data_IF_735350691307
#
_entry.id   IF_735350691307
#
_cell.length_a   1.000
_cell.length_b   1.000
_cell.length_c   1.000
_cell.angle_alpha   90.00
_cell.angle_beta   90.00
_cell.angle_gamma   90.00
#
_symmetry.space_group_name_H-M   'P 1'
#
loop_
_entity.id
_entity.type
_entity.pdbx_description
1 polymer ?
#
# COMPACT_ATOMS: atom_id res chain seq x y z
N UNK A 1 2.32 13.34 -1.25
CA UNK A 1 3.28 12.13 -1.26
C UNK A 1 2.48 11.27 -0.59
N UNK A 2 2.69 9.82 -1.45
CA UNK A 2 2.12 8.63 -0.69
C UNK A 2 2.98 7.47 -1.81
N UNK A 3 3.12 6.47 -0.70
CA UNK A 3 3.19 5.05 -1.06
C UNK A 3 2.05 4.20 -2.02
N UNK A 4 1.44 4.22 -0.84
CA UNK A 4 -0.06 3.65 -1.20
C UNK A 4 -0.38 3.66 -2.64
N UNK A 5 -0.20 5.66 -3.31
CA UNK A 5 -1.15 5.40 -4.53
C UNK A 5 -0.31 5.22 -5.58
N UNK A 6 0.69 4.11 -5.05
CA UNK A 6 1.08 3.22 -6.45
C UNK A 6 0.32 2.04 -6.96
N UNK A 7 -0.30 1.61 -5.43
CA UNK A 7 -1.54 0.20 -5.79
C UNK A 7 -2.81 0.59 -5.74
N UNK A 8 -2.99 2.10 -5.03
CA UNK A 8 -4.58 2.59 -4.65
C UNK A 8 -4.71 3.72 -4.71
N UNK A 9 -4.32 4.43 -5.91
CA UNK A 9 -4.38 6.08 -6.44
C UNK A 9 -5.68 6.51 -5.76
N UNK A 10 -6.68 6.39 -6.31
CA UNK A 10 -7.95 6.83 -5.96
C UNK A 10 -8.31 7.01 -4.66
N UNK A 11 -8.11 6.04 -3.91
CA UNK A 11 -8.62 5.88 -2.64
C UNK A 11 -7.44 6.40 -1.99
N UNK A 12 -6.32 7.01 -1.72
CA UNK A 12 -5.45 7.43 -1.55
C UNK A 12 -5.52 9.16 -1.54
N UNK A 13 -6.15 9.05 -3.21
CA UNK A 13 -7.09 10.68 -3.35
C UNK A 13 -7.92 10.88 -2.63
N UNK A 14 -9.02 10.46 -2.68
CA UNK A 14 -10.48 9.94 -1.79
C UNK A 14 -10.37 10.44 -0.54
N UNK A 15 -9.40 9.96 0.27
CA UNK A 15 -8.86 10.02 1.81
C UNK A 15 -8.78 11.63 1.77
N UNK A 16 -7.83 12.35 1.41
CA UNK A 16 -7.02 13.71 1.42
C UNK A 16 -8.41 14.45 0.80
N UNK A 17 -9.31 14.07 -0.41
CA UNK A 17 -10.18 15.25 -0.87
C UNK A 17 -11.39 15.14 0.13
N UNK A 18 -12.07 13.97 1.07
CA UNK A 18 -13.56 14.16 1.97
C UNK A 18 -12.73 14.90 3.19
N UNK A 19 -11.44 15.24 3.34
CA UNK A 19 -10.91 15.45 4.72
C UNK A 19 -10.69 17.58 4.27
N UNK A 20 -9.92 17.30 2.88
CA UNK A 20 -10.46 19.16 2.64
C UNK A 20 -11.93 19.34 2.62
N UNK A 21 -12.61 18.77 2.02
CA UNK A 21 -13.94 18.84 2.12
C UNK A 21 -14.79 19.00 3.59
N UNK A 22 -14.05 18.77 4.65
CA UNK A 22 -14.50 18.85 6.42
C UNK A 22 -15.25 17.65 6.06
N UNK A 23 -15.24 16.88 5.57
CA UNK A 23 -15.61 15.06 5.97
C UNK A 23 -14.74 14.73 6.58
N UNK A 24 -14.72 14.79 7.62
CA UNK A 24 -13.38 14.48 8.75
C UNK A 24 -13.69 12.59 8.88
N UNK A 25 -14.97 12.57 8.72
CA UNK A 25 -15.41 11.09 9.42
C UNK A 25 -14.98 10.01 8.47
N UNK A 26 -15.60 10.70 6.62
CA UNK A 26 -15.58 9.56 6.49
C UNK A 26 -13.91 9.68 5.89
N UNK A 27 -13.10 10.70 5.47
CA UNK A 27 -11.69 10.55 5.45
C UNK A 27 -10.92 9.61 6.91
N UNK A 28 -11.57 9.56 7.56
CA UNK A 28 -11.24 8.86 8.77
C UNK A 28 -11.40 7.37 8.63
N UNK A 29 -12.55 7.20 8.28
CA UNK A 29 -13.42 5.34 8.05
C UNK A 29 -12.38 5.08 7.04
N UNK A 30 -12.37 5.90 5.69
CA UNK A 30 -11.04 5.50 4.63
C UNK A 30 -9.42 4.66 4.69
N UNK A 31 -9.42 6.15 5.80
CA UNK A 31 -7.83 5.40 6.23
C UNK A 31 -7.97 4.27 7.35
N UNK A 32 -8.81 4.25 8.07
CA UNK A 32 -8.97 3.02 8.96
C UNK A 32 -9.18 2.10 7.61
N UNK A 33 -9.62 2.04 7.25
CA UNK A 33 -9.77 0.84 6.07
C UNK A 33 -9.09 0.52 5.59
N UNK A 34 -7.70 1.35 4.83
CA UNK A 34 -6.26 0.63 4.24
C UNK A 34 -5.71 0.68 5.12
N UNK A 35 -5.83 0.67 7.09
CA UNK A 35 -4.72 1.21 7.57
C UNK A 35 -3.44 -0.25 7.56
N UNK A 36 -4.20 -1.47 7.68
CA UNK A 36 -3.66 -2.86 7.31
C UNK A 36 -2.68 -2.90 6.57
N UNK A 37 -2.98 -2.28 5.34
CA UNK A 37 -2.28 -2.42 3.72
C UNK A 37 -1.53 -1.59 3.71
N UNK A 38 -1.29 -0.32 4.35
CA UNK A 38 -0.51 0.83 5.12
C UNK A 38 0.49 0.39 5.74
N UNK A 39 0.21 -0.69 6.80
CA UNK A 39 1.25 -1.57 7.67
C UNK A 39 2.37 -2.28 6.91
N UNK A 40 1.85 -3.22 6.06
CA UNK A 40 2.05 -3.47 5.29
C UNK A 40 2.84 -3.44 4.13
N UNK A 41 2.50 -2.17 3.68
CA UNK A 41 3.68 -1.78 2.88
C UNK A 41 5.18 -1.30 3.62
N UNK A 42 4.82 -1.09 4.65
CA UNK A 42 5.48 -0.29 5.40
C UNK A 42 6.72 -1.56 6.34
N UNK A 43 6.46 -2.42 6.67
CA UNK A 43 6.90 -3.47 6.86
C UNK A 43 8.21 -4.25 7.12
N UNK A 44 8.21 -3.75 5.92
CA UNK A 44 9.92 -3.73 5.35
C UNK A 44 10.72 -2.39 5.00
N UNK A 45 11.99 -2.20 4.25
CA UNK A 45 12.42 -0.95 3.83
C UNK A 45 12.04 -0.53 2.39
N UNK A 46 11.31 0.44 2.66
CA UNK A 46 10.73 1.13 1.20
C UNK A 46 11.95 1.07 0.17
N UNK A 47 11.81 0.92 -1.02
CA UNK A 47 10.48 0.51 -1.68
C UNK A 47 10.54 -1.05 -2.03
N UNK A 48 11.01 -1.84 -1.06
CA UNK A 48 10.81 -3.24 -0.80
C UNK A 48 9.14 -3.95 -1.01
N UNK A 49 8.29 -3.34 -0.32
CA UNK A 49 7.34 -3.59 -0.07
C UNK A 49 6.25 -3.22 -1.20
N UNK A 50 6.33 -1.99 -1.49
CA UNK A 50 5.68 -1.58 -2.48
C UNK A 50 5.72 -2.29 -3.89
N UNK A 51 6.89 -2.47 -4.17
CA UNK A 51 7.66 -3.21 -5.61
C UNK A 51 6.62 -4.50 -5.49
N UNK A 52 6.79 -5.11 -4.43
CA UNK A 52 6.34 -6.24 -4.38
C UNK A 52 4.72 -6.33 -4.80
N UNK A 53 4.05 -5.53 -4.01
CA UNK A 53 2.86 -5.23 -3.92
C UNK A 53 2.33 -5.14 -5.33
N UNK A 54 3.00 -3.97 -6.23
CA UNK A 54 2.93 -3.62 -7.35
C UNK A 54 2.84 -5.08 -8.60
N UNK A 55 4.17 -6.23 -8.14
CA UNK A 55 4.48 -7.18 -8.51
C UNK A 55 3.22 -7.74 -8.77
N UNK A 56 2.66 -8.48 -7.35
CA UNK A 56 1.39 -9.15 -6.99
C UNK A 56 0.20 -8.84 -7.95
N UNK A 57 -0.07 -7.26 -7.93
CA UNK A 57 -1.05 -6.88 -8.53
C UNK A 57 -0.62 -6.90 -10.87
N UNK A 58 0.31 -7.60 -11.04
CA UNK A 58 0.37 -7.52 -12.15
C UNK A 58 1.18 -6.52 -12.96
N UNK A 59 2.05 -5.51 -12.01
CA UNK A 59 2.47 -4.88 -13.04
C UNK A 59 3.84 -4.77 -13.54
N UNK A 60 4.30 -6.06 -13.30
CA UNK A 60 5.76 -6.17 -13.34
C UNK A 60 6.78 -5.42 -13.64
N UNK A 61 7.33 -4.49 -12.40
CA UNK A 61 7.89 -4.00 -12.20
C UNK A 61 9.20 -4.17 -11.62
N UNK A 62 9.91 -5.55 -11.96
CA UNK A 62 11.16 -6.38 -11.40
C UNK A 62 11.25 -6.08 -10.55
N UNK A 63 12.73 -6.48 -9.68
CA UNK A 63 13.47 -6.47 -8.50
C UNK A 63 13.43 -5.30 -8.14
N UNK A 64 13.99 -5.22 -6.98
CA UNK A 64 14.83 -3.81 -6.24
C UNK A 64 16.07 -4.30 -6.44
N UNK A 65 17.15 -3.19 -7.13
CA UNK A 65 18.72 -3.37 -6.95
C UNK A 65 19.10 -3.03 -5.36
N UNK A 66 20.68 -3.86 -5.60
CA UNK A 66 21.41 -3.70 -4.76
C UNK A 66 21.45 -2.22 -4.22
N UNK A 67 21.62 -1.74 -2.62
CA UNK A 67 21.89 -3.14 -1.86
C UNK A 67 20.70 -3.78 -1.60
N UNK A 68 19.60 -3.11 -1.82
CA UNK A 68 17.91 -3.90 -1.51
C UNK A 68 17.88 -4.89 -1.83
N UNK A 69 16.72 -6.10 -0.89
CA UNK A 69 16.81 -7.30 -1.44
C UNK A 69 15.28 -7.87 -1.86
N UNK A 70 15.06 -8.71 -1.71
CA UNK A 70 13.41 -9.33 -2.27
C UNK A 70 12.74 -9.11 -0.83
N UNK A 71 11.37 -9.17 -0.71
CA UNK A 71 11.17 -9.43 0.49
C UNK A 71 11.24 -10.84 0.83
N UNK A 72 10.64 -10.89 2.10
CA UNK A 72 10.43 -12.40 2.92
C UNK A 72 9.11 -12.52 2.67
N UNK A 73 9.04 -13.88 2.55
CA UNK A 73 8.33 -14.56 2.45
C UNK A 73 7.32 -14.42 3.39
N UNK A 74 7.63 -14.34 4.48
CA UNK A 74 6.83 -14.58 5.78
C UNK A 74 5.53 -12.98 5.35
N UNK A 75 6.55 -12.15 5.40
CA UNK A 75 6.12 -10.34 4.93
C UNK A 75 5.41 -10.67 3.66
N UNK A 76 5.72 -11.11 2.80
CA UNK A 76 4.86 -11.30 1.35
C UNK A 76 3.77 -11.71 1.41
N UNK A 77 3.21 -12.83 2.16
CA UNK A 77 2.10 -13.18 2.63
C UNK A 77 1.50 -12.65 3.24
N UNK A 78 2.15 -11.76 4.33
CA UNK A 78 0.97 -10.69 5.23
C UNK A 78 0.54 -9.56 3.96
N UNK A 79 1.77 -9.23 3.03
CA UNK A 79 1.58 -8.22 1.99
C UNK A 79 0.22 -8.77 1.42
N UNK A 80 0.45 -10.09 0.96
CA UNK A 80 -0.95 -10.49 -0.21
C UNK A 80 -2.14 -10.58 0.66
N UNK A 81 -2.53 -10.79 1.71
CA UNK A 81 -3.15 -10.98 2.81
C UNK A 81 -4.17 -9.85 2.89
N UNK A 82 -3.27 -8.48 3.29
CA UNK A 82 -3.71 -7.37 3.49
C UNK A 82 -4.01 -6.43 1.58
N UNK A 83 -3.63 -7.05 0.90
CA UNK A 83 -4.12 -6.74 -0.37
C UNK A 83 -5.70 -7.32 -0.64
N UNK A 84 -5.34 -8.44 -0.70
CA UNK A 84 -7.01 -9.01 -0.69
C UNK A 84 -8.49 -8.77 0.23
N UNK A 85 -7.88 -8.05 1.34
CA UNK A 85 -9.00 -7.12 2.31
C UNK A 85 -9.41 -5.73 1.70
N UNK A 86 -7.91 -5.31 0.90
CA UNK A 86 -8.99 -4.00 0.49
C UNK A 86 -9.12 -4.27 -1.27
N UNK A 87 -9.41 -5.49 -2.08
CA UNK A 87 -9.70 -5.33 -3.63
C UNK A 87 -11.05 -4.90 -3.61
#
# INVERSE_FOLDING_TARGET
>A
ISVLSNIKPRETHNICEEYFRGNVEASAALQIKYSNLVDALFCETNPIPVKAAMNVLGFDVGECRLPLYEMSEANLAKLKAAIDEVK
#
